data_IF_573480201436
#
_entry.id   IF_573480201436
#
_cell.length_a   1.000
_cell.length_b   1.000
_cell.length_c   1.000
_cell.angle_alpha   90.00
_cell.angle_beta   90.00
_cell.angle_gamma   90.00
#
_symmetry.space_group_name_H-M   'P 1'
#
loop_
_entity.id
_entity.type
_entity.pdbx_description
1 polymer ?
#
# COMPACT_ATOMS: atom_id res chain seq x y z
N UNK A 1 10.75 2.65 -19.94
CA UNK A 1 11.69 1.35 -19.56
C UNK A 1 13.51 1.79 -19.75
N UNK A 2 13.42 2.33 -18.67
CA UNK A 2 14.97 2.27 -17.81
C UNK A 2 15.77 0.68 -17.80
N UNK A 3 16.98 0.88 -17.79
CA UNK A 3 17.74 -0.14 -17.60
C UNK A 3 17.48 -0.95 -15.97
N UNK A 4 17.44 -0.11 -15.63
CA UNK A 4 17.28 -0.54 -13.95
C UNK A 4 15.60 -1.24 -13.72
N UNK A 5 14.43 -0.82 -14.46
CA UNK A 5 13.46 -1.42 -14.64
C UNK A 5 13.63 -2.78 -15.19
N UNK A 6 14.27 -2.84 -16.67
CA UNK A 6 14.29 -4.10 -16.81
C UNK A 6 15.21 -5.55 -16.10
N UNK A 7 15.89 -5.06 -15.34
CA UNK A 7 16.76 -5.74 -14.27
C UNK A 7 15.72 -6.47 -13.49
N UNK A 8 14.89 -5.52 -12.97
CA UNK A 8 13.69 -6.24 -11.43
C UNK A 8 12.65 -7.25 -12.47
N UNK A 9 12.45 -6.69 -13.90
CA UNK A 9 11.46 -7.57 -14.63
C UNK A 9 12.08 -8.93 -15.08
N UNK A 10 13.71 -8.76 -15.12
CA UNK A 10 14.37 -10.44 -15.71
C UNK A 10 14.63 -10.84 -14.61
N UNK A 11 14.61 -10.23 -13.41
CA UNK A 11 14.78 -11.10 -12.11
C UNK A 11 13.44 -11.92 -11.58
N UNK A 12 12.21 -10.91 -11.77
CA UNK A 12 11.08 -11.76 -11.14
C UNK A 12 10.75 -12.48 -12.36
N UNK A 13 10.68 -12.44 -13.34
CA UNK A 13 10.50 -13.52 -14.68
C UNK A 13 11.24 -15.07 -14.50
N UNK A 14 12.31 -14.86 -13.99
CA UNK A 14 13.05 -15.87 -13.38
C UNK A 14 12.44 -16.94 -11.97
N UNK A 15 11.62 -16.29 -11.56
CA UNK A 15 10.84 -17.09 -10.31
C UNK A 15 9.91 -17.86 -10.63
N UNK A 16 9.59 -18.78 -9.77
CA UNK A 16 8.81 -19.93 -9.62
C UNK A 16 7.38 -18.69 -9.57
N UNK A 17 6.38 -19.21 -10.20
CA UNK A 17 5.02 -18.68 -10.46
C UNK A 17 4.23 -19.51 -9.26
N UNK A 18 3.36 -18.79 -8.35
CA UNK A 18 2.20 -19.08 -8.11
C UNK A 18 1.10 -18.67 -8.29
N UNK A 19 -0.31 -19.46 -7.87
CA UNK A 19 -1.33 -18.98 -8.35
C UNK A 19 -2.18 -18.32 -7.03
N UNK A 20 -3.17 -17.27 -7.28
CA UNK A 20 -3.61 -16.66 -6.38
C UNK A 20 -4.52 -17.52 -5.19
N UNK A 21 -5.42 -18.50 -5.52
CA UNK A 21 -5.89 -19.59 -4.09
C UNK A 21 -4.71 -19.69 -3.35
N UNK A 22 -3.43 -20.67 -4.47
CA UNK A 22 -2.47 -21.16 -3.57
C UNK A 22 -1.83 -19.97 -2.63
N UNK A 23 -1.69 -18.75 -3.24
CA UNK A 23 -0.98 -18.09 -2.40
C UNK A 23 -2.07 -17.70 -1.00
N UNK A 24 -2.92 -17.16 -1.54
CA UNK A 24 -3.94 -17.05 0.18
C UNK A 24 -3.95 -18.31 0.98
N UNK A 25 -4.35 -19.58 0.69
CA UNK A 25 -4.04 -20.79 1.25
C UNK A 25 -2.57 -20.94 2.18
N UNK A 26 -1.77 -20.30 1.49
CA UNK A 26 -0.04 -20.72 2.19
C UNK A 26 0.01 -19.56 2.92
N UNK A 27 -0.33 -18.47 2.66
CA UNK A 27 -0.44 -17.10 3.62
C UNK A 27 -1.32 -16.48 4.49
N UNK A 28 -2.27 -16.68 4.70
CA UNK A 28 -3.53 -15.84 5.11
C UNK A 28 -3.11 -14.80 6.16
N UNK A 29 -1.99 -15.00 6.82
CA UNK A 29 -1.37 -13.42 7.66
C UNK A 29 -2.34 -12.57 8.32
N UNK A 30 -3.29 -13.47 8.97
CA UNK A 30 -4.58 -12.59 9.80
C UNK A 30 -4.06 -12.59 11.30
N UNK A 31 -2.70 -12.37 11.83
CA UNK A 31 -1.91 -11.64 12.98
C UNK A 31 -0.75 -11.57 12.02
N UNK A 32 -0.37 -10.19 11.81
CA UNK A 32 1.28 -9.83 11.25
C UNK A 32 1.54 -8.83 11.77
N UNK A 33 3.20 -8.50 11.76
CA UNK A 33 3.60 -7.56 11.80
C UNK A 33 3.97 -6.77 10.25
N UNK A 34 3.51 -5.56 9.34
CA UNK A 34 3.71 -4.99 8.75
C UNK A 34 4.72 -4.00 8.31
N UNK A 35 6.69 -4.70 7.66
CA UNK A 35 7.52 -3.82 7.40
C UNK A 35 7.89 -2.60 6.26
N UNK A 36 8.05 -1.94 6.11
CA UNK A 36 8.13 -1.48 4.97
C UNK A 36 9.69 -0.53 4.92
N UNK A 37 9.64 -0.58 3.45
CA UNK A 37 11.12 -0.17 3.01
C UNK A 37 11.32 0.41 1.71
N UNK A 38 11.98 1.99 1.95
CA UNK A 38 11.99 2.14 0.20
C UNK A 38 13.58 1.32 -0.31
N UNK A 39 12.97 0.86 -1.16
CA UNK A 39 14.90 0.16 -1.81
C UNK A 39 14.68 0.61 -3.51
N UNK A 40 15.85 0.82 -4.02
CA UNK A 40 16.65 1.19 -5.00
C UNK A 40 15.78 -0.16 -5.36
N UNK A 41 15.51 -0.17 -6.98
CA UNK A 41 14.74 -1.28 -8.30
C UNK A 41 15.94 -2.49 -8.33
N UNK A 42 17.67 -1.73 -8.48
CA UNK A 42 18.44 -2.75 -8.68
C UNK A 42 19.00 -3.56 -7.45
N UNK A 43 18.72 -2.94 -6.28
CA UNK A 43 18.82 -3.63 -5.09
C UNK A 43 17.55 -4.71 -4.86
N UNK A 44 16.52 -4.21 -5.35
CA UNK A 44 15.46 -5.54 -5.19
C UNK A 44 15.47 -6.41 -6.39
N UNK A 45 16.01 -6.11 -7.55
CA UNK A 45 16.36 -7.29 -8.75
C UNK A 45 17.50 -8.26 -7.92
N UNK A 46 18.55 -7.83 -6.99
CA UNK A 46 19.35 -8.68 -6.56
C UNK A 46 18.93 -9.75 -5.78
N UNK A 47 17.71 -8.82 -5.06
CA UNK A 47 17.24 -9.71 -3.67
C UNK A 47 16.62 -10.60 -4.48
N UNK A 48 15.46 -10.28 -5.30
CA UNK A 48 14.83 -11.41 -5.89
C UNK A 48 15.71 -12.64 -6.46
N UNK A 49 16.60 -12.17 -7.04
CA UNK A 49 17.73 -13.16 -7.93
C UNK A 49 18.33 -14.27 -6.91
N UNK A 50 18.66 -13.56 -5.44
CA UNK A 50 19.05 -14.43 -5.17
C UNK A 50 18.03 -15.26 -3.99
N UNK A 51 16.74 -14.69 -4.08
CA UNK A 51 15.70 -15.07 -3.25
C UNK A 51 14.82 -15.98 -3.91
N UNK A 52 15.23 -16.31 -5.01
CA UNK A 52 14.61 -17.25 -5.82
C UNK A 52 13.96 -18.85 -5.48
N UNK A 53 14.97 -19.25 -4.79
CA UNK A 53 14.95 -20.61 -4.24
C UNK A 53 13.97 -20.55 -2.98
N UNK A 54 13.61 -19.17 -2.19
CA UNK A 54 13.27 -18.88 -1.01
C UNK A 54 11.65 -18.41 -1.05
N UNK A 55 11.46 -17.88 -2.52
CA UNK A 55 10.14 -17.06 -2.89
C UNK A 55 9.86 -17.24 -4.17
N UNK A 56 7.99 -17.62 -4.34
CA UNK A 56 6.85 -17.69 -5.77
C UNK A 56 6.32 -16.21 -5.45
N UNK A 57 6.20 -16.22 -7.35
CA UNK A 57 5.64 -14.80 -7.77
C UNK A 57 4.29 -14.77 -7.77
N UNK A 58 3.41 -14.42 -7.10
CA UNK A 58 1.76 -14.08 -7.82
C UNK A 58 1.92 -14.12 -9.31
N UNK A 59 1.33 -15.39 -10.23
CA UNK A 59 1.00 -14.78 -11.38
C UNK A 59 -0.48 -15.62 -11.77
N UNK A 60 -0.82 -14.53 -12.59
CA UNK A 60 -2.50 -14.46 -12.82
C UNK A 60 -2.63 -14.38 -14.68
N UNK A 61 -3.23 -15.15 -15.35
CA UNK A 61 -3.19 -15.23 -16.84
C UNK A 61 -1.88 -14.95 -17.22
N UNK A 62 -0.16 -15.48 -16.86
CA UNK A 62 0.32 -15.15 -17.40
C UNK A 62 1.56 -13.42 -16.95
N UNK A 63 0.26 -12.74 -16.08
CA UNK A 63 0.68 -11.69 -16.05
C UNK A 63 1.66 -11.98 -14.57
N UNK A 64 2.38 -10.92 -13.79
CA UNK A 64 3.79 -10.93 -12.62
C UNK A 64 3.24 -9.55 -12.28
N UNK A 65 2.81 -8.72 -12.84
CA UNK A 65 2.77 -7.46 -12.09
C UNK A 65 1.24 -7.05 -12.32
N UNK A 66 0.36 -5.92 -11.36
CA UNK A 66 -0.57 -6.01 -11.25
C UNK A 66 -0.73 -4.46 -10.89
N UNK A 67 -1.73 -3.59 -11.85
CA UNK A 67 -2.16 -2.16 -11.51
C UNK A 67 -3.37 -2.30 -10.37
N UNK A 68 -3.01 -0.77 -9.41
CA UNK A 68 -3.92 -1.00 -8.57
C UNK A 68 -4.29 0.68 -8.49
N UNK A 69 -5.27 0.92 -8.06
CA UNK A 69 -5.77 1.95 -7.56
C UNK A 69 -6.79 1.91 -6.62
N UNK A 70 -6.31 3.18 -5.87
CA UNK A 70 -7.04 3.43 -4.61
C UNK A 70 -7.02 5.08 -4.45
N UNK A 71 -8.27 5.15 -4.42
CA UNK A 71 -8.93 6.26 -3.78
C UNK A 71 -9.22 6.41 -2.19
N UNK A 72 -8.75 7.45 -1.77
CA UNK A 72 -9.00 7.38 -0.57
C UNK A 72 -9.87 8.54 0.38
N UNK A 73 -10.90 8.55 1.04
CA UNK A 73 -11.32 8.95 1.71
C UNK A 73 -11.43 9.67 3.30
N UNK A 74 -11.70 11.09 3.60
CA UNK A 74 -11.72 11.47 4.31
C UNK A 74 -12.55 12.61 5.04
N UNK A 75 -12.70 13.17 6.12
CA UNK A 75 -13.43 14.57 5.94
C UNK A 75 -13.11 16.17 5.29
N UNK A 76 -13.43 17.04 5.26
CA UNK A 76 -12.95 18.04 4.55
C UNK A 76 -11.84 18.49 5.15
N UNK A 77 -11.73 18.31 6.32
CA UNK A 77 -10.35 19.07 6.95
C UNK A 77 -10.13 17.86 7.71
N UNK A 78 -9.74 16.65 7.09
CA UNK A 78 -8.71 16.14 6.92
C UNK A 78 -8.34 14.86 8.43
N UNK A 79 -9.77 15.25 8.48
CA UNK A 79 -9.82 14.29 10.37
C UNK A 79 -9.29 13.33 10.72
N UNK A 80 -9.46 12.22 9.64
CA UNK A 80 -9.03 10.59 9.27
C UNK A 80 -7.34 10.87 9.71
N UNK A 81 -6.81 11.63 8.92
CA UNK A 81 -5.09 11.85 8.82
C UNK A 81 -4.51 12.36 9.90
N UNK A 82 -5.24 13.35 10.55
CA UNK A 82 -4.93 14.12 11.58
C UNK A 82 -4.67 13.14 12.84
N UNK A 83 -5.71 12.39 12.93
CA UNK A 83 -5.98 11.32 14.04
C UNK A 83 -4.92 9.98 13.74
N UNK A 84 -4.45 10.28 12.36
CA UNK A 84 -3.21 9.36 12.13
C UNK A 84 -2.07 9.87 12.71
N UNK A 85 -1.82 11.25 12.48
CA UNK A 85 -0.49 11.84 12.33
C UNK A 85 0.00 12.11 14.10
N UNK A 86 -0.76 12.41 14.72
CA UNK A 86 -1.45 12.62 16.60
C UNK A 86 -1.66 11.12 16.99
N UNK A 87 -1.19 9.74 15.92
CA UNK A 87 -1.19 8.74 16.62
C UNK A 87 -2.72 8.26 17.34
N UNK A 88 -3.62 8.84 17.56
CA UNK A 88 -4.61 8.66 18.74
C UNK A 88 -4.98 7.15 18.23
N UNK A 89 -5.67 6.52 19.40
CA UNK A 89 -5.43 5.02 19.91
C UNK A 89 -6.84 4.17 18.72
N UNK A 90 -7.66 4.95 18.69
CA UNK A 90 -8.88 4.58 17.85
C UNK A 90 -8.79 5.40 16.70
N UNK A 91 -8.53 5.06 15.46
CA UNK A 91 -8.43 5.34 13.89
C UNK A 91 -8.69 4.96 13.03
N UNK A 92 -8.93 5.33 11.81
CA UNK A 92 -9.46 4.45 10.91
C UNK A 92 -9.46 5.26 9.38
N UNK A 93 -9.02 4.25 8.16
CA UNK A 93 -8.77 4.98 6.76
C UNK A 93 -10.11 3.96 5.92
N UNK A 94 -10.32 5.05 5.26
CA UNK A 94 -11.50 4.45 3.94
C UNK A 94 -10.99 4.44 2.90
N UNK A 95 -11.20 3.39 2.03
CA UNK A 95 -10.92 3.76 0.27
C UNK A 95 -12.20 2.98 -0.31
N UNK A 96 -11.83 3.03 -1.59
CA UNK A 96 -12.11 2.25 -2.35
C UNK A 96 -10.98 1.69 -3.78
N UNK A 97 -10.93 0.46 -3.97
CA UNK A 97 -9.75 -0.29 -4.62
C UNK A 97 -10.10 -1.40 -5.96
N UNK A 98 -9.79 -0.41 -6.94
CA UNK A 98 -9.67 -1.06 -7.69
C UNK A 98 -8.47 -2.21 -8.50
N UNK A 99 -8.62 -2.98 -8.93
CA UNK A 99 -7.60 -3.90 -9.61
C UNK A 99 -7.40 -4.01 -10.70
N UNK A 100 -6.33 -3.08 -11.46
CA UNK A 100 -5.91 -3.23 -13.11
C UNK A 100 -7.58 -2.24 -13.50
N UNK A 101 -7.94 -2.44 -14.78
CA UNK A 101 -8.69 -1.81 -15.70
C UNK A 101 -9.84 -2.51 -15.93
N UNK A 102 -10.32 -3.88 -15.10
CA UNK A 102 -11.12 -4.95 -15.02
C UNK A 102 -12.21 -4.20 -13.81
N UNK A 103 -13.28 -4.93 -13.30
CA UNK A 103 -14.36 -4.56 -12.98
C UNK A 103 -14.21 -5.11 -11.47
N UNK A 104 -12.53 -5.57 -11.01
CA UNK A 104 -12.85 -5.74 -9.88
C UNK A 104 -12.58 -4.73 -8.99
N UNK A 105 -13.65 -4.43 -8.10
CA UNK A 105 -13.41 -3.27 -7.13
C UNK A 105 -14.33 -3.67 -6.04
N UNK A 106 -13.31 -3.15 -4.75
CA UNK A 106 -14.01 -3.32 -3.00
C UNK A 106 -13.66 -1.54 -2.31
N UNK A 107 -14.76 -1.66 -1.63
CA UNK A 107 -14.81 -0.64 -0.42
C UNK A 107 -13.80 -1.28 0.95
N UNK A 108 -12.94 -0.81 1.21
CA UNK A 108 -12.07 -1.33 2.23
C UNK A 108 -12.12 -0.24 3.39
N UNK A 109 -12.24 -0.57 4.90
CA UNK A 109 -11.76 -0.08 6.28
C UNK A 109 -10.48 -0.90 6.65
N UNK A 110 -9.87 0.30 7.15
CA UNK A 110 -8.72 0.03 7.86
C UNK A 110 -8.89 0.23 9.71
N UNK A 111 -9.37 -0.33 10.37
CA UNK A 111 -9.47 0.12 12.04
C UNK A 111 -8.08 -0.48 12.24
N UNK A 112 -7.87 0.82 13.12
CA UNK A 112 -6.67 0.54 14.10
C UNK A 112 -7.53 0.51 15.64
N UNK A 113 -7.27 -0.82 16.63
CA UNK A 113 -8.10 -0.52 17.98
C UNK A 113 -7.03 -0.14 18.77
N UNK A 114 -7.60 -0.27 19.87
CA UNK A 114 -6.73 -0.12 21.52
C UNK A 114 -5.67 -0.77 21.80
N UNK A 115 -5.63 -2.15 21.71
CA UNK A 115 -4.73 -3.34 21.90
C UNK A 115 -3.70 -3.09 20.93
N UNK A 116 -3.96 -1.92 20.13
CA UNK A 116 -2.85 -2.73 18.69
C UNK A 116 -3.12 -2.89 17.65
N UNK A 117 -4.31 -3.89 17.99
CA UNK A 117 -4.38 -5.33 16.81
C UNK A 117 -5.01 -4.06 15.71
N UNK A 118 -5.18 -4.54 14.27
CA UNK A 118 -5.59 -4.09 12.86
C UNK A 118 -6.84 -4.90 12.44
N UNK A 119 -7.59 -4.55 12.17
CA UNK A 119 -8.74 -5.04 11.48
C UNK A 119 -8.56 -4.55 10.08
N UNK A 120 -9.29 -5.43 8.98
CA UNK A 120 -9.24 -4.66 7.55
C UNK A 120 -10.85 -5.66 7.44
N UNK A 121 -11.57 -4.77 6.91
CA UNK A 121 -12.77 -5.01 6.56
C UNK A 121 -12.84 -4.42 4.89
N UNK A 122 -13.36 -5.99 4.13
CA UNK A 122 -13.64 -5.44 2.71
C UNK A 122 -14.86 -5.88 1.94
N UNK A 123 -15.49 -5.26 1.44
CA UNK A 123 -16.66 -5.58 0.71
C UNK A 123 -16.80 -5.23 -1.07
N UNK A 124 -17.38 -6.23 -1.69
CA UNK A 124 -16.93 -6.14 -2.98
C UNK A 124 -17.93 -5.06 -3.43
N UNK A 125 -17.85 -3.98 -4.44
CA UNK A 125 -18.25 -3.12 -4.95
C UNK A 125 -18.46 -3.11 -6.69
N UNK A 126 -19.26 -2.29 -7.56
CA UNK A 126 -19.23 -2.41 -8.53
C UNK A 126 -18.28 -0.97 -8.95
N UNK A 127 -17.40 -1.69 -10.09
CA UNK A 127 -16.61 -0.41 -10.58
C UNK A 127 -16.41 0.53 -10.55
N UNK A 128 -17.65 1.47 -11.01
CA UNK A 128 -18.56 2.49 -11.10
C UNK A 128 -18.35 3.69 -9.82
N UNK A 129 -18.56 2.53 -8.96
CA UNK A 129 -18.22 3.58 -7.10
C UNK A 129 -16.75 3.58 -6.69
N UNK A 130 -15.72 3.02 -7.51
CA UNK A 130 -14.64 3.81 -7.46
C UNK A 130 -14.12 5.11 -7.46
N UNK A 131 -14.02 5.55 -6.25
CA UNK A 131 -13.55 6.82 -6.08
C UNK A 131 -14.87 7.82 -5.56
N UNK A 132 -15.94 7.25 -5.48
CA UNK A 132 -17.18 8.08 -5.37
C UNK A 132 -17.62 7.48 -3.62
N UNK A 133 -17.63 8.70 -2.92
CA UNK A 133 -18.09 8.72 -1.34
C UNK A 133 -19.67 8.65 -1.52
N UNK A 134 -20.33 7.61 -1.92
CA UNK A 134 -21.64 7.87 -1.87
C UNK A 134 -21.92 6.97 -0.88
N UNK A 135 -23.73 6.69 -0.73
CA UNK A 135 -24.52 6.21 0.22
C UNK A 135 -23.34 4.52 0.82
N UNK A 136 -23.50 4.03 -0.30
CA UNK A 136 -23.16 2.63 -0.13
C UNK A 136 -21.86 2.95 0.59
N UNK A 137 -20.95 3.64 0.22
CA UNK A 137 -19.47 3.52 1.17
C UNK A 137 -19.83 4.45 2.51
N UNK A 138 -20.58 4.84 2.89
CA UNK A 138 -20.77 5.65 4.23
C UNK A 138 -21.59 4.81 4.92
N UNK A 139 -22.62 3.72 4.75
CA UNK A 139 -22.96 2.80 5.22
C UNK A 139 -22.40 1.53 5.52
N UNK A 140 -21.24 1.05 4.26
CA UNK A 140 -20.41 0.35 4.71
C UNK A 140 -19.14 0.45 6.29
N UNK A 141 -18.91 2.12 6.26
CA UNK A 141 -17.95 2.52 6.71
C UNK A 141 -18.80 2.77 8.52
N UNK A 142 -20.43 3.26 8.48
CA UNK A 142 -21.04 3.54 9.84
C UNK A 142 -20.86 1.86 10.56
N UNK A 143 -21.64 0.58 9.55
CA UNK A 143 -21.86 -0.23 10.47
C UNK A 143 -20.04 -1.03 10.89
N UNK A 144 -19.32 -1.06 10.08
CA UNK A 144 -18.25 -1.24 10.37
C UNK A 144 -17.23 -0.48 11.97
N UNK A 145 -17.82 1.12 11.97
CA UNK A 145 -17.39 1.82 12.82
C UNK A 145 -18.24 0.79 14.13
N UNK A 146 -19.40 1.10 14.08
CA UNK A 146 -20.61 0.60 14.80
C UNK A 146 -20.33 -0.90 15.63
N UNK A 147 -19.78 -1.55 14.77
CA UNK A 147 -19.76 -2.96 15.46
C UNK A 147 -18.04 -3.09 16.03
N UNK A 148 -17.25 -2.05 15.57
CA UNK A 148 -15.66 -2.30 16.06
C UNK A 148 -15.49 -1.33 16.87
N UNK A 149 -16.01 0.01 16.86
CA UNK A 149 -15.77 1.03 17.99
C UNK A 149 -16.92 1.56 18.88
N UNK A 150 -18.12 0.86 18.84
CA UNK A 150 -19.05 1.08 19.52
C UNK A 150 -20.22 2.29 18.76
N UNK A 151 -19.10 3.50 17.85
CA UNK A 151 -19.88 4.74 17.16
C UNK A 151 -20.03 4.36 15.71
N UNK A 152 -21.10 5.32 15.34
CA UNK A 152 -21.62 5.88 13.98
C UNK A 152 -20.20 6.61 13.30
N UNK A 153 -20.82 6.95 12.20
CA UNK A 153 -19.42 7.08 11.08
C UNK A 153 -19.44 9.21 11.64
N UNK A 154 -20.22 9.54 11.93
CA UNK A 154 -20.10 10.93 12.64
C UNK A 154 -19.84 12.20 11.78
N UNK A 155 -18.87 11.29 10.51
CA UNK A 155 -18.68 12.77 9.80
C UNK A 155 -18.99 12.59 8.23
N UNK A 156 -18.88 13.64 7.58
CA UNK A 156 -19.03 13.32 5.93
C UNK A 156 -17.57 13.48 5.00
N UNK A 157 -17.79 12.28 4.50
CA UNK A 157 -16.73 11.60 3.72
C UNK A 157 -17.11 12.06 2.60
N UNK A 158 -15.41 12.24 1.90
CA UNK A 158 -15.35 13.18 0.50
C UNK A 158 -14.09 12.27 0.35
N UNK A 159 -13.60 12.42 -1.30
CA UNK A 159 -12.51 11.65 -2.08
C UNK A 159 -11.12 12.99 -1.72
N UNK A 160 -10.60 12.30 -1.13
CA UNK A 160 -9.04 13.20 -0.97
C UNK A 160 -7.89 13.33 -1.95
N UNK A 161 -7.59 11.72 -2.07
CA UNK A 161 -6.66 11.63 -2.87
C UNK A 161 -6.14 9.96 -3.67
N UNK A 162 -6.26 10.31 -4.55
CA UNK A 162 -6.04 8.32 -5.29
C UNK A 162 -4.21 8.03 -5.56
N UNK A 163 -4.31 6.71 -5.13
CA UNK A 163 -2.69 6.38 -5.66
C UNK A 163 -2.65 5.27 -6.38
N UNK A 164 -2.18 5.16 -7.28
CA UNK A 164 -1.87 3.94 -8.75
C UNK A 164 -0.34 3.78 -8.40
N UNK A 165 -0.30 2.49 -8.55
CA UNK A 165 0.93 1.68 -8.56
C UNK A 165 0.69 0.09 -8.99
N UNK A 166 2.21 -0.16 -10.21
CA UNK A 166 1.99 -1.12 -10.43
C UNK A 166 2.52 -2.24 -9.02
N UNK A 167 1.91 -3.43 -8.51
CA UNK A 167 2.32 -4.49 -7.76
C UNK A 167 2.80 -5.94 -7.85
N UNK A 168 3.98 -5.97 -7.71
CA UNK A 168 4.28 -7.71 -7.72
C UNK A 168 4.32 -8.06 -6.77
N UNK A 169 3.88 -9.21 -5.96
CA UNK A 169 3.34 -10.07 -5.05
C UNK A 169 4.27 -11.31 -4.66
N UNK A 170 5.05 -11.90 -3.84
CA UNK A 170 5.67 -12.88 -3.61
C UNK A 170 5.29 -13.78 -1.94
N UNK A 171 5.14 -14.99 -2.15
CA UNK A 171 5.34 -15.60 -0.79
C UNK A 171 6.09 -16.54 -0.76
N UNK A 172 6.86 -16.55 0.93
CA UNK A 172 7.88 -17.83 1.03
C UNK A 172 7.10 -18.95 0.93
N UNK A 173 8.59 -20.02 0.28
CA UNK A 173 8.25 -21.29 0.09
C UNK A 173 7.53 -22.03 1.29
N UNK A 174 7.89 -21.64 2.62
CA UNK A 174 7.60 -21.66 3.72
C UNK A 174 5.84 -21.48 4.40
N UNK A 175 5.84 -20.06 3.88
CA UNK A 175 4.30 -19.60 3.90
C UNK A 175 4.18 -18.48 5.11
N UNK A 176 6.02 -18.25 5.49
CA UNK A 176 5.88 -17.45 6.64
C UNK A 176 5.57 -15.91 6.42
N UNK A 177 6.10 -15.64 4.91
CA UNK A 177 6.84 -14.30 4.33
C UNK A 177 5.93 -14.22 3.65
N UNK A 178 4.35 -13.17 3.20
CA UNK A 178 4.41 -12.11 1.85
C UNK A 178 5.10 -10.88 1.98
N UNK A 179 5.28 -10.80 0.84
CA UNK A 179 6.34 -9.54 0.37
C UNK A 179 5.25 -8.85 -0.80
N UNK A 180 5.19 -7.88 -0.63
CA UNK A 180 4.91 -6.64 -1.97
C UNK A 180 6.01 -5.84 -2.57
N UNK A 181 5.60 -6.00 -3.59
CA UNK A 181 6.76 -4.79 -4.18
C UNK A 181 6.06 -3.59 -5.21
N UNK A 182 5.85 -2.66 -4.82
CA UNK A 182 5.11 -1.37 -5.05
C UNK A 182 5.70 -0.56 -6.29
N UNK A 183 5.92 -0.38 -7.13
CA UNK A 183 6.76 0.36 -8.59
C UNK A 183 5.50 1.81 -8.87
N UNK A 184 6.16 2.61 -9.65
CA UNK A 184 5.13 3.27 -10.42
C UNK A 184 3.98 4.63 -9.63
N UNK A 185 4.56 4.31 -8.54
CA UNK A 185 3.79 4.84 -7.61
C UNK A 185 3.00 6.58 -7.40
N UNK A 186 1.99 6.61 -8.25
CA UNK A 186 1.55 8.01 -8.04
C UNK A 186 0.50 8.73 -7.56
N UNK A 187 0.61 9.86 -6.80
CA UNK A 187 -0.48 10.38 -5.81
C UNK A 187 -1.08 11.76 -6.88
N UNK A 188 -2.60 11.23 -6.95
CA UNK A 188 -3.53 12.30 -7.83
C UNK A 188 -4.12 13.02 -6.76
N UNK A 189 -4.36 14.30 -7.07
CA UNK A 189 -5.81 14.87 -6.05
C UNK A 189 -7.03 14.30 -7.14
N UNK A 190 -8.62 14.89 -6.37
CA UNK A 190 -9.78 14.18 -6.17
C UNK A 190 -9.78 14.72 -8.09
N UNK A 191 -9.32 15.95 -8.85
CA UNK A 191 -9.77 15.92 -9.65
C UNK A 191 -8.77 15.25 -11.03
N UNK A 192 -8.03 14.22 -10.45
CA UNK A 192 -7.15 13.09 -11.65
C UNK A 192 -5.84 13.98 -11.72
N UNK A 193 -5.61 15.16 -11.26
CA UNK A 193 -4.35 15.80 -11.71
C UNK A 193 -2.91 14.96 -10.66
N UNK A 194 -1.84 14.40 -11.34
CA UNK A 194 -0.67 13.93 -10.60
C UNK A 194 0.00 15.20 -9.51
N UNK A 195 -0.44 15.10 -8.28
CA UNK A 195 0.43 15.95 -7.56
C UNK A 195 2.11 15.48 -7.09
N UNK A 196 2.36 13.91 -6.65
CA UNK A 196 3.39 13.62 -6.77
C UNK A 196 3.96 12.40 -7.09
N UNK A 197 4.81 12.00 -7.00
CA UNK A 197 5.37 10.48 -7.31
C UNK A 197 6.47 9.52 -6.12
N UNK A 198 6.54 8.26 -5.95
CA UNK A 198 7.62 7.64 -5.83
C UNK A 198 8.61 7.68 -7.28
N UNK A 199 10.02 8.07 -6.66
CA UNK A 199 11.07 8.47 -7.34
C UNK A 199 10.88 7.31 -8.84
N UNK A 200 11.51 7.76 -9.18
CA UNK A 200 12.01 6.82 -10.36
C UNK A 200 12.88 5.88 -9.80
N UNK A 201 13.20 4.76 -10.16
CA UNK A 201 14.68 3.56 -10.12
C UNK A 201 14.27 3.09 -8.71
N UNK A 202 12.93 3.58 -7.38
CA UNK A 202 12.73 2.71 -6.52
C UNK A 202 11.12 1.88 -6.32
N UNK A 203 11.55 1.20 -5.54
CA UNK A 203 10.14 0.46 -4.86
C UNK A 203 9.96 0.52 -3.51
N UNK A 204 8.51 0.69 -3.23
CA UNK A 204 8.54 0.36 -2.08
C UNK A 204 7.88 -1.11 -1.48
N UNK A 205 8.89 -1.65 -0.88
CA UNK A 205 8.23 -2.93 -0.17
C UNK A 205 7.99 -3.26 0.94
N UNK A 206 7.22 -3.71 1.36
CA UNK A 206 6.34 -4.03 1.95
C UNK A 206 6.30 -5.93 2.55
N UNK A 207 7.20 -5.79 3.81
CA UNK A 207 7.19 -7.15 4.39
C UNK A 207 6.37 -7.13 5.24
N UNK A 208 5.42 -8.78 5.10
CA UNK A 208 4.53 -8.78 6.16
C UNK A 208 5.20 -10.37 6.93
N UNK A 209 4.91 -10.48 8.46
CA UNK A 209 5.60 -11.58 8.27
C UNK A 209 4.24 -11.99 10.44
N UNK A 210 4.59 -12.95 10.38
CA UNK A 210 3.96 -13.27 11.81
C UNK A 210 4.36 -12.68 12.93
N UNK A 211 4.03 -11.79 14.12
CA UNK A 211 4.28 -11.54 15.11
C UNK A 211 6.31 -12.19 15.33
N UNK A 212 6.81 -11.37 15.82
CA UNK A 212 7.86 -12.31 16.10
C UNK A 212 9.36 -11.83 15.31
N UNK A 213 9.53 -10.86 14.65
CA UNK A 213 10.81 -10.76 14.13
C UNK A 213 10.44 -10.39 12.40
N UNK A 214 12.03 -9.65 11.33
CA UNK A 214 11.99 -9.15 10.75
C UNK A 214 11.90 -9.78 9.17
N UNK A 215 11.63 -11.18 9.59
CA UNK A 215 11.85 -12.19 8.37
C UNK A 215 12.85 -12.40 7.94
N UNK A 216 13.29 -13.46 7.10
CA UNK A 216 14.19 -13.28 5.99
C UNK A 216 14.28 -12.38 5.33
N UNK A 217 13.28 -11.63 4.02
CA UNK A 217 13.53 -10.90 3.69
C UNK A 217 14.22 -9.33 4.72
N UNK A 218 13.27 -9.30 5.26
CA UNK A 218 13.66 -7.87 6.53
C UNK A 218 15.06 -8.34 6.60
N UNK A 219 15.56 -9.70 7.24
CA UNK A 219 17.04 -9.67 7.21
C UNK A 219 18.34 -9.09 6.01
N UNK A 220 17.21 -9.80 5.56
CA UNK A 220 18.45 -9.44 4.28
C UNK A 220 18.44 -7.85 3.67
N UNK A 221 17.78 -7.16 3.50
CA UNK A 221 17.37 -5.89 3.74
C UNK A 221 18.26 -5.21 4.56
N UNK A 222 18.09 -5.54 5.72
CA UNK A 222 19.25 -4.87 6.86
C UNK A 222 20.66 -4.77 6.94
N UNK A 223 20.99 -6.23 5.92
CA UNK A 223 22.29 -6.52 5.76
C UNK A 223 22.57 -5.77 4.67
N UNK A 224 22.15 -4.94 3.73
CA UNK A 224 22.22 -4.26 2.90
C UNK A 224 21.93 -3.06 3.21
N UNK A 225 22.19 -2.38 4.55
CA UNK A 225 22.24 -1.31 5.08
C UNK A 225 20.68 -0.83 4.94
N UNK A 226 19.41 -1.28 4.06
CA UNK A 226 18.31 -0.69 3.82
C UNK A 226 17.59 -0.63 5.49
N UNK A 227 16.63 0.74 5.79
CA UNK A 227 16.23 0.33 7.22
C UNK A 227 15.38 0.75 6.89
N UNK A 228 13.37 -0.12 7.89
CA UNK A 228 12.77 0.45 7.93
C UNK A 228 11.98 1.56 8.05
N UNK A 229 11.37 2.03 7.09
CA UNK A 229 10.59 3.25 7.13
C UNK A 229 9.20 3.34 7.37
N UNK A 230 8.80 3.98 8.34
CA UNK A 230 7.55 4.72 8.38
C UNK A 230 6.35 5.48 7.69
N UNK A 231 5.69 4.48 6.82
CA UNK A 231 5.23 5.16 6.00
C UNK A 231 3.25 4.85 6.05
N UNK A 232 2.73 5.29 5.47
CA UNK A 232 1.32 4.49 4.59
C UNK A 232 0.91 5.46 3.10
N UNK A 233 0.40 4.65 2.73
CA UNK A 233 0.16 5.48 1.21
C UNK A 233 -0.52 6.80 1.14
N UNK A 234 -1.67 6.97 2.37
CA UNK A 234 -2.41 7.70 2.62
C UNK A 234 -1.93 8.85 3.37
N UNK A 235 -0.98 8.34 3.99
CA UNK A 235 0.04 9.44 4.60
C UNK A 235 0.61 10.41 3.77
N UNK A 236 1.49 9.14 3.11
CA UNK A 236 2.01 9.90 1.45
C UNK A 236 1.68 11.35 0.69
N UNK A 237 0.39 10.42 0.52
CA UNK A 237 -0.77 11.28 -0.24
C UNK A 237 -1.26 12.77 0.15
N UNK A 238 -1.71 12.67 1.07
CA UNK A 238 -1.82 13.75 2.47
C UNK A 238 -0.82 14.42 1.98
N UNK A 239 0.10 14.43 2.61
CA UNK A 239 0.98 15.18 2.13
C UNK A 239 1.69 15.83 1.07
N UNK A 240 1.95 15.16 -0.24
CA UNK A 240 2.12 15.23 -1.42
C UNK A 240 0.84 16.52 -1.98
N UNK A 241 -0.45 16.48 -1.55
CA UNK A 241 -1.70 16.45 -1.94
C UNK A 241 -2.33 18.22 -1.26
N UNK A 242 -1.34 18.12 -0.02
CA UNK A 242 -2.23 18.94 0.84
C UNK A 242 -0.57 19.31 1.87
N UNK A 243 -0.06 20.26 1.44
CA UNK A 243 1.48 21.00 1.99
C UNK A 243 0.85 21.32 3.25
N UNK A 244 -0.17 22.33 3.22
CA UNK A 244 -0.22 23.17 4.05
C UNK A 244 -0.96 22.44 5.74
N UNK A 245 -1.10 20.86 5.65
CA UNK A 245 -1.55 20.60 6.75
C UNK A 245 0.07 19.59 7.29
N UNK A 246 0.78 20.23 6.91
CA UNK A 246 2.50 19.60 6.83
C UNK A 246 2.32 18.20 7.13
N UNK A 247 4.01 17.74 7.31
CA UNK A 247 4.10 16.31 6.96
C UNK A 247 4.76 15.71 8.01
N UNK A 248 4.44 15.96 9.19
CA UNK A 248 4.46 15.32 10.86
C UNK A 248 4.74 13.38 10.34
N UNK A 249 5.98 13.72 11.06
CA UNK A 249 6.83 11.93 10.85
C UNK A 249 7.18 11.60 9.12
N UNK A 250 6.86 12.27 8.17
CA UNK A 250 6.96 11.86 7.03
C UNK A 250 7.88 12.61 6.25
N UNK A 251 8.61 14.02 6.80
CA UNK A 251 9.50 14.45 6.25
C UNK A 251 10.73 13.78 5.74
N UNK A 252 11.27 12.79 5.90
CA UNK A 252 12.29 12.23 5.64
C UNK A 252 11.77 11.33 4.61
N UNK A 253 11.24 10.41 4.86
CA UNK A 253 10.36 9.67 3.92
C UNK A 253 10.61 10.56 2.51
N UNK A 254 9.46 11.09 2.61
CA UNK A 254 9.13 12.65 1.13
C UNK A 254 10.31 12.73 0.71
N UNK A 255 11.31 13.33 1.48
CA UNK A 255 12.72 13.69 0.91
C UNK A 255 13.57 12.55 -0.01
N UNK A 256 13.87 11.34 0.77
CA UNK A 256 14.26 10.42 0.07
C UNK A 256 13.73 9.69 -1.03
N UNK A 257 12.25 9.33 -0.81
CA UNK A 257 11.56 8.49 -1.50
C UNK A 257 10.76 9.02 -2.11
N UNK A 258 10.15 10.73 -3.00
CA UNK A 258 8.74 11.28 -3.32
C UNK A 258 9.56 12.24 -3.74
N UNK A 259 9.15 12.80 -5.10
CA UNK A 259 8.92 13.54 -5.66
C UNK A 259 7.42 14.55 -5.57
N UNK A 260 7.23 15.90 -5.62
CA UNK A 260 6.47 17.09 -6.31
C UNK A 260 6.49 16.59 -7.37
N UNK A 261 5.68 17.40 -7.88
CA UNK A 261 5.46 17.58 -9.83
C UNK A 261 6.01 18.59 -10.00
N UNK A 262 5.88 19.51 -9.55
CA UNK A 262 7.00 21.27 -9.10
C UNK A 262 8.52 21.26 -9.35
N UNK A 263 8.84 19.84 -8.90
CA UNK A 263 10.57 19.36 -8.90
C UNK A 263 11.11 19.23 -10.29
N UNK A 264 10.23 18.98 -11.49
CA UNK A 264 10.73 18.57 -12.68
C UNK A 264 11.35 19.78 -13.66
N UNK A 265 11.53 20.68 -13.11
CA UNK A 265 11.44 22.16 -13.76
C UNK A 265 13.36 22.39 -12.93
N UNK A 266 13.77 21.69 -12.30
CA UNK A 266 15.28 22.08 -11.93
C UNK A 266 16.25 20.87 -12.52
#
# INVERSE_FOLDING_TARGET
MTTVDLGLTEARDRMEPIALPELEARAPLLERRDTKYLVPAAAAAVLLDGGRADYQVLQIDGARVFGYESTYFDSADLALYRAHAQGRRLRWKARTRRYGAGPLCFREIKLKQARGATIKLRERCPSYEHGWAGPELADFVDRSLREHYGQGLGLRLTARLTVRYARTTLVSVDGVERVTLDQELDVLDPAGRATGRLRPGLALVEVKTPRGGPGRLGALLAGQGLRPVSLSKYGVGVALTHPEVGASGLRRVLQSGFCGLDERAA
#
